data_IF_838853676469
#
_entry.id   IF_838853676469
#
_cell.length_a   1.000
_cell.length_b   1.000
_cell.length_c   1.000
_cell.angle_alpha   90.00
_cell.angle_beta   90.00
_cell.angle_gamma   90.00
#
_symmetry.space_group_name_H-M   'P 1'
#
loop_
_entity.id
_entity.type
_entity.pdbx_description
1 polymer ?
#
# COMPACT_ATOMS: atom_id res chain seq x y z
N UNK A 1 8.61 10.81 -8.36
CA UNK A 1 7.80 9.17 -8.07
C UNK A 1 7.35 9.25 -6.74
N UNK A 2 6.44 9.45 -6.63
CA UNK A 2 5.44 9.31 -5.23
C UNK A 2 5.61 7.63 -4.33
N UNK A 3 5.02 7.86 -3.34
CA UNK A 3 5.26 6.75 -2.24
C UNK A 3 4.01 6.37 -1.67
N UNK A 4 3.66 5.15 -1.59
CA UNK A 4 1.97 4.86 -1.27
C UNK A 4 2.21 3.95 -0.27
N UNK A 5 0.94 3.51 0.83
CA UNK A 5 0.78 2.51 1.29
C UNK A 5 -1.07 1.43 1.23
N UNK A 6 -0.57 0.23 0.94
CA UNK A 6 -1.95 -0.54 0.51
C UNK A 6 -1.93 -1.18 1.95
N UNK A 7 -3.09 -1.10 2.50
CA UNK A 7 -3.79 -2.23 3.91
C UNK A 7 -4.87 -3.30 2.77
N UNK A 8 -3.69 -4.28 3.19
CA UNK A 8 -4.85 -5.82 3.14
C UNK A 8 -4.56 -6.68 3.63
N UNK A 9 -5.95 -7.48 3.97
CA UNK A 9 -6.07 -8.21 5.01
C UNK A 9 -5.67 -9.76 4.64
N UNK A 10 -4.86 -10.39 5.40
CA UNK A 10 -3.91 -11.27 4.51
C UNK A 10 -5.31 -12.72 4.25
N UNK A 11 -6.34 -12.52 5.19
CA UNK A 11 -6.95 -13.54 5.07
C UNK A 11 -8.01 -13.79 4.06
N UNK A 12 -7.74 -12.43 2.75
CA UNK A 12 -8.54 -11.91 1.93
C UNK A 12 -7.62 -11.81 0.61
N UNK A 13 -6.45 -11.07 0.81
CA UNK A 13 -5.79 -10.86 -0.30
C UNK A 13 -4.66 -10.58 0.23
N UNK A 14 -2.85 -12.01 0.39
CA UNK A 14 -2.11 -12.27 0.92
C UNK A 14 -1.32 -11.27 0.18
N UNK A 15 -0.02 -11.31 0.81
CA UNK A 15 1.49 -10.81 -0.31
C UNK A 15 1.64 -11.91 -1.25
N UNK A 16 1.11 -13.60 -0.94
CA UNK A 16 1.58 -14.96 -1.55
C UNK A 16 0.81 -14.21 -3.16
N UNK A 17 -0.60 -13.85 -2.58
CA UNK A 17 -1.74 -13.91 -3.94
C UNK A 17 -1.18 -12.86 -5.06
N UNK A 18 -0.60 -11.66 -4.05
CA UNK A 18 -0.25 -10.87 -5.09
C UNK A 18 1.21 -10.89 -6.07
N UNK A 19 1.83 -11.83 -5.24
CA UNK A 19 3.12 -12.14 -5.95
C UNK A 19 2.89 -13.02 -7.03
N UNK A 20 1.69 -13.89 -6.71
CA UNK A 20 1.34 -15.08 -7.75
C UNK A 20 0.72 -14.43 -8.95
N UNK A 21 0.10 -12.92 -8.80
CA UNK A 21 -0.37 -11.97 -10.13
C UNK A 21 0.67 -11.80 -11.13
N UNK A 22 1.81 -12.25 -10.82
CA UNK A 22 2.85 -11.24 -11.31
C UNK A 22 2.89 -10.72 -12.24
N UNK A 23 3.18 -9.78 -13.24
CA UNK A 23 3.34 -8.59 -14.11
C UNK A 23 1.78 -8.27 -14.27
N UNK A 24 1.09 -8.85 -14.29
CA UNK A 24 -0.41 -8.67 -14.70
C UNK A 24 -0.96 -7.78 -13.75
N UNK A 25 -0.89 -8.15 -12.25
CA UNK A 25 -0.86 -7.06 -11.16
C UNK A 25 -2.26 -7.43 -10.83
N UNK A 26 -3.03 -6.45 -9.74
CA UNK A 26 -4.10 -6.88 -9.46
C UNK A 26 -4.90 -5.66 -8.96
N UNK A 27 -6.00 -5.32 -9.46
CA UNK A 27 -6.93 -4.33 -9.40
C UNK A 27 -7.24 -4.18 -8.29
N UNK A 28 -7.07 -3.18 -7.49
CA UNK A 28 -7.33 -2.83 -6.00
C UNK A 28 -8.51 -2.27 -5.51
N UNK A 29 -9.34 -3.20 -6.43
CA UNK A 29 -10.75 -2.84 -5.82
C UNK A 29 -11.72 -2.74 -4.29
N UNK A 30 -12.73 -1.97 -4.61
CA UNK A 30 -13.50 -2.47 -3.07
C UNK A 30 -13.20 -1.54 -1.87
N UNK A 31 -12.58 -0.12 -2.37
CA UNK A 31 -11.80 1.28 -1.57
C UNK A 31 -13.14 2.23 -1.77
N UNK A 32 -14.29 1.91 -0.59
CA UNK A 32 -15.92 2.82 -0.30
C UNK A 32 -15.38 3.61 0.76
N UNK A 33 -14.29 4.32 0.84
CA UNK A 33 -13.87 5.69 1.22
C UNK A 33 -13.16 6.92 0.40
N UNK A 34 -13.78 8.00 0.35
CA UNK A 34 -13.43 9.13 -0.45
C UNK A 34 -11.63 9.60 -0.56
N UNK A 35 -11.08 9.09 1.10
CA UNK A 35 -10.13 10.05 0.75
C UNK A 35 -9.22 8.83 0.21
N UNK A 36 -9.56 7.71 0.24
CA UNK A 36 -8.81 6.64 -0.30
C UNK A 36 -8.65 6.63 -1.36
N UNK A 37 -9.74 7.11 -2.29
CA UNK A 37 -10.19 7.15 -3.57
C UNK A 37 -9.29 8.23 -4.04
N UNK A 38 -9.69 9.58 -3.65
CA UNK A 38 -9.02 10.10 -4.19
C UNK A 38 -7.12 10.01 -3.46
N UNK A 39 -6.69 9.78 -2.75
CA UNK A 39 -5.27 9.60 -3.05
C UNK A 39 -4.86 8.38 -4.27
N UNK A 40 -5.56 7.15 -4.69
CA UNK A 40 -5.29 6.89 -5.86
C UNK A 40 -5.60 7.02 -7.24
N UNK A 41 -6.29 8.32 -7.06
CA UNK A 41 -6.66 9.32 -8.29
C UNK A 41 -5.00 9.99 -8.71
N UNK A 42 -4.56 10.03 -7.46
CA UNK A 42 -3.25 11.19 -7.88
C UNK A 42 -2.12 9.91 -7.89
N UNK A 43 -2.20 8.52 -8.13
CA UNK A 43 -0.85 7.56 -8.82
C UNK A 43 -1.11 7.63 -9.71
N UNK A 44 0.75 7.50 -10.73
CA UNK A 44 1.09 7.52 -11.84
C UNK A 44 1.66 6.03 -11.84
N UNK A 45 1.38 5.19 -13.19
CA UNK A 45 2.23 4.20 -13.40
C UNK A 45 3.76 4.30 -13.05
N UNK A 46 4.45 3.52 -12.35
CA UNK A 46 5.33 3.32 -11.58
C UNK A 46 5.99 3.68 -10.60
N UNK A 47 4.68 4.78 -10.02
CA UNK A 47 4.74 5.22 -8.56
C UNK A 47 4.86 3.92 -7.43
N UNK A 48 5.57 3.79 -6.57
CA UNK A 48 5.75 2.98 -5.57
C UNK A 48 4.53 2.92 -4.24
N UNK A 49 4.57 1.56 -3.84
CA UNK A 49 3.92 1.57 -2.17
C UNK A 49 4.13 0.89 -1.48
N UNK A 50 3.99 0.89 -0.05
CA UNK A 50 4.27 -0.73 0.60
C UNK A 50 3.02 -1.25 0.62
N UNK A 51 3.26 -2.73 0.22
CA UNK A 51 2.21 -3.58 0.68
C UNK A 51 1.97 -3.98 2.44
N UNK A 52 0.70 -3.50 2.61
CA UNK A 52 0.42 -3.84 4.40
C UNK A 52 -0.24 -4.58 4.73
N UNK A 53 -0.01 -5.67 5.18
CA UNK A 53 -0.63 -6.91 6.21
C UNK A 53 -1.62 -6.06 7.28
N UNK A 54 -2.63 -6.14 7.12
CA UNK A 54 -3.62 -5.55 8.54
C UNK A 54 -4.48 -6.80 9.27
N UNK A 55 -5.14 -6.21 10.36
CA UNK A 55 -5.54 -7.01 11.32
C UNK A 55 -4.32 -7.34 11.87
N UNK A 56 -4.58 -9.39 11.92
CA UNK A 56 -3.42 -10.34 12.57
C UNK A 56 -2.31 -9.98 12.31
N UNK A 57 -1.72 -9.82 11.19
CA UNK A 57 -0.27 -9.29 11.15
C UNK A 57 -0.05 -7.75 10.61
N UNK A 58 -0.30 -7.03 11.64
CA UNK A 58 0.58 -5.44 11.47
C UNK A 58 1.71 -5.07 11.01
N UNK A 59 2.12 -5.15 9.61
CA UNK A 59 3.38 -5.18 9.35
C UNK A 59 3.17 -4.72 7.81
N UNK A 60 4.27 -3.97 7.47
CA UNK A 60 4.64 -4.09 6.08
C UNK A 60 5.50 -5.29 5.28
N UNK A 61 5.23 -6.04 4.72
CA UNK A 61 5.55 -7.26 4.09
C UNK A 61 6.40 -7.28 2.85
N UNK A 62 5.78 -5.82 1.94
CA UNK A 62 6.88 -5.96 0.48
C UNK A 62 6.39 -4.56 -0.11
N UNK A 63 7.37 -4.25 -1.12
CA UNK A 63 6.71 -3.64 -2.37
C UNK A 63 6.04 -3.53 -3.29
N UNK A 64 5.28 -3.05 -3.98
CA UNK A 64 4.33 -3.05 -4.66
C UNK A 64 4.78 -1.27 -6.00
N UNK A 65 4.34 -1.78 -7.41
CA UNK A 65 4.51 -0.62 -7.93
C UNK A 65 2.80 -0.52 -8.50
N UNK A 66 2.37 1.01 -9.16
CA UNK A 66 1.17 1.10 -9.28
C UNK A 66 1.23 0.48 -11.57
N UNK A 67 0.73 -0.43 -12.13
CA UNK A 67 0.89 -0.83 -13.04
C UNK A 67 -0.49 -0.08 -14.08
N UNK A 68 -1.57 -0.03 -13.19
CA UNK A 68 -2.45 0.84 -13.91
C UNK A 68 -3.29 2.53 -13.46
N UNK A 69 -3.12 3.17 -14.41
CA UNK A 69 -3.51 4.88 -13.15
C UNK A 69 -4.99 4.43 -13.05
N UNK A 70 -6.29 5.23 -12.22
CA UNK A 70 -7.14 5.08 -11.65
C UNK A 70 -8.12 4.92 -12.90
N UNK A 71 -8.86 4.07 -12.45
CA UNK A 71 -10.02 4.05 -13.57
C UNK A 71 -11.40 2.73 -12.75
N UNK A 72 -12.32 3.27 -13.32
CA UNK A 72 -13.81 2.53 -12.81
C UNK A 72 -13.53 1.04 -11.98
N UNK A 73 -13.91 1.13 -10.86
CA UNK A 73 -13.59 -0.29 -9.97
C UNK A 73 -14.84 -1.28 -10.45
N UNK A 74 -14.31 -2.55 -10.80
CA UNK A 74 -15.45 -3.77 -11.58
C UNK A 74 -16.39 -4.35 -10.71
N UNK A 75 -16.06 -3.99 -9.12
CA UNK A 75 -16.51 -4.22 -7.83
C UNK A 75 -17.75 -3.73 -7.85
N UNK A 76 -17.93 -2.49 -8.16
CA UNK A 76 -18.80 -0.95 -8.02
C UNK A 76 -19.73 -1.15 -9.06
N UNK A 77 -21.24 -1.02 -7.81
CA UNK A 77 -22.51 -0.70 -8.79
C UNK A 77 -22.88 0.55 -9.63
N UNK A 78 -21.94 1.49 -9.13
CA UNK A 78 -21.76 2.93 -9.51
C UNK A 78 -20.50 3.45 -10.10
N UNK A 79 -20.49 4.37 -10.96
CA UNK A 79 -19.14 5.09 -11.36
C UNK A 79 -18.05 6.01 -10.58
N UNK A 80 -18.96 6.02 -9.39
CA UNK A 80 -18.03 6.76 -8.11
C UNK A 80 -16.92 6.54 -7.88
N UNK A 81 -16.98 5.25 -7.71
CA UNK A 81 -15.67 4.38 -6.91
C UNK A 81 -14.79 4.03 -8.24
N UNK A 82 -13.56 4.30 -8.05
CA UNK A 82 -12.09 3.61 -9.18
C UNK A 82 -11.00 3.31 -8.46
N UNK A 83 -10.37 2.71 -8.84
CA UNK A 83 -9.01 1.79 -8.19
C UNK A 83 -7.65 2.14 -9.09
N UNK A 84 -6.39 1.87 -8.94
CA UNK A 84 -5.70 1.42 -9.74
C UNK A 84 -5.42 -0.05 -9.59
N UNK A 85 -4.69 -0.60 -10.72
CA UNK A 85 -4.00 -2.31 -10.58
C UNK A 85 -2.25 -1.47 -10.08
N UNK A 86 -2.22 -2.47 -9.19
CA UNK A 86 -1.04 -2.49 -8.44
C UNK A 86 -0.33 -4.26 -8.75
N UNK A 87 1.11 -4.24 -8.93
CA UNK A 87 1.67 -5.84 -8.88
C UNK A 87 2.71 -5.48 -8.29
N UNK A 88 3.08 -7.03 -7.74
CA UNK A 88 4.31 -6.75 -6.91
C UNK A 88 5.82 -6.57 -7.18
N UNK A 89 6.66 -5.96 -6.57
CA UNK A 89 8.03 -5.83 -6.86
C UNK A 89 8.80 -6.84 -6.53
N UNK A 90 9.03 -6.56 -5.05
CA UNK A 90 9.85 -7.09 -4.06
C UNK A 90 9.20 -7.93 -2.41
N UNK A 91 9.79 -8.65 -1.70
CA UNK A 91 9.21 -8.52 -0.31
C UNK A 91 10.07 -7.60 0.18
N UNK A 92 9.74 -7.30 1.27
CA UNK A 92 10.72 -6.49 2.46
C UNK A 92 11.63 -7.95 3.15
N UNK A 93 12.52 -7.51 2.98
CA UNK A 93 13.67 -8.79 3.71
C UNK A 93 12.90 -9.18 5.31
N UNK A 94 13.08 -7.96 6.20
CA UNK A 94 12.41 -8.34 7.23
C UNK A 94 11.16 -7.45 7.32
N UNK A 95 10.03 -7.98 7.78
CA UNK A 95 8.81 -7.37 8.07
C UNK A 95 8.85 -5.93 8.67
N UNK A 96 8.39 -5.19 8.49
CA UNK A 96 8.53 -3.59 9.28
C UNK A 96 7.24 -3.23 10.07
N UNK A 97 6.59 -3.93 11.55
CA UNK A 97 5.56 -3.82 12.30
C UNK A 97 5.20 -2.50 12.59
N UNK A 98 4.06 -2.79 12.43
CA UNK A 98 3.15 -1.37 13.39
C UNK A 98 3.72 -0.80 14.68
N UNK A 99 4.05 -1.71 15.30
CA UNK A 99 4.35 -1.28 16.69
C UNK A 99 5.81 -0.69 16.42
N UNK A 100 6.53 -1.53 15.35
CA UNK A 100 8.32 -0.67 15.53
C UNK A 100 7.74 0.62 14.89
N UNK A 101 6.87 1.00 13.99
CA UNK A 101 6.52 2.15 13.89
C UNK A 101 6.06 2.97 14.43
N UNK A 102 5.42 2.68 15.33
CA UNK A 102 4.85 3.88 16.27
C UNK A 102 5.95 3.61 17.32
N UNK A 103 6.69 2.62 17.94
CA UNK A 103 7.98 3.29 18.27
C UNK A 103 9.09 4.03 17.31
N UNK A 104 9.04 4.44 16.73
CA UNK A 104 10.06 5.56 15.61
C UNK A 104 9.46 6.76 15.51
N UNK A 105 10.19 7.67 16.61
CA UNK A 105 9.55 8.74 16.51
C UNK A 105 9.49 9.82 14.98
N UNK A 106 10.39 9.25 14.41
CA UNK A 106 10.15 9.94 12.78
C UNK A 106 9.18 9.40 11.63
N UNK A 107 8.31 8.49 12.39
CA UNK A 107 7.31 8.06 12.03
C UNK A 107 5.85 8.33 12.61
N UNK A 108 6.10 9.24 13.84
CA UNK A 108 4.73 9.48 14.97
C UNK A 108 4.17 10.34 13.84
N UNK A 109 4.13 10.76 12.80
CA UNK A 109 3.50 11.84 11.84
C UNK A 109 2.94 11.31 10.38
N UNK A 110 3.35 10.03 10.41
CA UNK A 110 2.77 8.57 9.41
C UNK A 110 1.74 8.48 9.34
N UNK A 111 0.85 8.26 7.87
CA UNK A 111 -0.67 8.26 8.31
C UNK A 111 -0.87 6.50 8.44
N UNK A 112 -0.13 6.03 8.47
CA UNK A 112 -0.31 4.63 9.25
C UNK A 112 -0.36 4.69 10.39
N UNK A 113 -0.25 5.74 11.16
CA UNK A 113 -0.14 5.76 12.81
C UNK A 113 -1.53 6.72 12.76
N UNK A 114 -1.80 7.71 12.09
CA UNK A 114 -2.57 8.85 12.43
C UNK A 114 -4.05 8.53 11.87
N UNK A 115 -4.15 7.60 10.87
CA UNK A 115 -5.24 7.36 9.89
C UNK A 115 -5.58 6.25 9.87
N UNK A 116 -5.27 4.84 10.78
CA UNK A 116 -5.96 4.11 11.03
C UNK A 116 -6.81 3.17 9.72
N UNK A 117 -8.17 4.22 10.00
CA UNK A 117 -8.78 3.90 9.15
C UNK A 117 -9.01 3.99 7.50
N UNK A 118 -7.96 4.37 6.85
CA UNK A 118 -7.15 4.75 5.29
C UNK A 118 -6.70 4.17 5.12
N UNK A 119 -7.33 3.06 4.28
CA UNK A 119 -6.89 2.18 3.72
C UNK A 119 -5.83 1.99 2.93
N UNK A 120 -5.96 3.48 2.24
CA UNK A 120 -4.97 3.99 0.87
C UNK A 120 -3.93 4.69 1.17
N UNK A 121 -2.66 4.75 1.47
CA UNK A 121 -2.38 6.21 1.85
C UNK A 121 -1.15 6.79 1.78
N UNK A 122 -1.31 8.20 1.47
CA UNK A 122 0.27 8.43 0.64
C UNK A 122 1.01 8.54 1.88
N UNK A 123 2.64 8.77 1.54
CA UNK A 123 3.57 8.15 2.31
C UNK A 123 4.84 8.88 1.95
N UNK A 124 5.49 10.25 2.90
CA UNK A 124 6.35 11.02 2.72
C UNK A 124 7.79 10.70 2.14
N UNK A 125 8.41 11.00 0.84
CA UNK A 125 10.01 10.38 0.27
C UNK A 125 10.85 9.90 1.82
N UNK A 126 10.20 10.54 3.32
CA UNK A 126 11.64 10.41 4.54
C UNK A 126 10.76 9.43 5.22
N UNK A 127 9.59 8.82 5.11
CA UNK A 127 9.15 7.86 5.82
C UNK A 127 9.28 6.74 4.56
N UNK A 128 9.45 6.89 3.40
CA UNK A 128 9.33 5.73 2.57
C UNK A 128 10.86 4.99 3.14
N UNK A 129 11.99 6.47 2.82
CA UNK A 129 12.82 6.20 2.60
C UNK A 129 14.08 4.95 4.11
N UNK A 130 12.88 5.36 5.43
CA UNK A 130 13.18 5.10 6.46
C UNK A 130 12.43 3.47 6.72
N UNK A 131 11.68 3.21 6.50
CA UNK A 131 10.91 1.99 6.08
C UNK A 131 11.63 1.11 5.21
N UNK A 132 12.08 1.37 4.07
CA UNK A 132 12.94 0.44 3.23
C UNK A 132 14.05 0.52 4.23
N UNK A 133 15.03 1.40 4.95
CA UNK A 133 15.81 0.87 5.89
C UNK A 133 15.51 0.02 6.97
N UNK A 134 14.56 0.16 7.55
CA UNK A 134 14.04 -0.85 8.66
C UNK A 134 14.00 -2.24 8.25
N UNK A 135 13.05 -2.29 6.72
CA UNK A 135 12.78 -3.60 6.83
C UNK A 135 13.75 -4.16 5.26
N UNK A 136 15.29 -3.66 5.88
CA UNK A 136 16.52 -4.27 5.14
C UNK A 136 16.59 -3.73 3.27
N UNK A 137 15.66 -3.08 3.18
CA UNK A 137 16.10 -2.75 2.17
C UNK A 137 17.12 -1.11 2.28
N UNK A 138 18.22 -1.35 1.67
CA UNK A 138 19.52 -0.54 2.11
C UNK A 138 20.17 -0.71 0.99
N UNK A 139 20.17 0.78 0.09
CA UNK A 139 20.83 0.57 -1.41
C UNK A 139 21.31 0.09 -2.02
#
# INVERSE_FOLDING_TARGET
>A
MNHWLFKSEPSTWSWDDQVAKGDAGEEWNGVRNYQARNVMRQMKVGDRGFFYHSQDQKAVVGLVEVCAESHPDSTAADDKWDCVDIRALKPLPDPVTLAQVKDTPELADMALVRQSRLSVQPVRPEEWALICKMGGLAD
#
